data_IF_474788657286
#
_entry.id   IF_474788657286
#
_cell.length_a   1.000
_cell.length_b   1.000
_cell.length_c   1.000
_cell.angle_alpha   90.00
_cell.angle_beta   90.00
_cell.angle_gamma   90.00
#
_symmetry.space_group_name_H-M   'P 1'
#
loop_
_entity.id
_entity.type
_entity.pdbx_description
1 polymer ?
#
# COMPACT_ATOMS: atom_id res chain seq x y z
N UNK A 1 -7.60 52.89 16.02
CA UNK A 1 -8.73 53.22 17.32
C UNK A 1 -9.92 53.29 16.70
N UNK A 2 -10.17 52.14 15.85
CA UNK A 2 -11.72 52.03 15.04
C UNK A 2 -12.91 52.02 15.69
N UNK A 3 -13.99 52.71 15.72
CA UNK A 3 -15.11 53.30 15.93
C UNK A 3 -16.12 52.21 16.06
N UNK A 4 -17.21 52.44 16.64
CA UNK A 4 -18.02 51.57 17.25
C UNK A 4 -19.40 52.37 16.24
N UNK A 5 -19.66 51.92 14.83
CA UNK A 5 -21.16 52.09 14.62
C UNK A 5 -22.27 51.43 14.90
N UNK A 6 -22.83 51.61 16.05
CA UNK A 6 -23.96 51.00 16.06
C UNK A 6 -25.14 51.68 14.95
N UNK A 7 -25.73 50.96 14.15
CA UNK A 7 -26.92 51.18 13.33
C UNK A 7 -27.82 50.53 14.38
N UNK A 8 -28.35 51.50 14.81
CA UNK A 8 -30.37 51.06 15.19
C UNK A 8 -30.92 51.76 13.75
N UNK A 9 -31.96 50.66 13.22
CA UNK A 9 -32.88 50.87 12.35
C UNK A 9 -33.98 51.34 13.16
N UNK A 10 -34.42 52.60 13.05
CA UNK A 10 -35.81 52.85 13.36
C UNK A 10 -37.25 53.08 11.85
N UNK A 11 -37.83 52.08 12.45
CA UNK A 11 -39.11 51.86 10.98
C UNK A 11 -39.92 53.17 11.59
N UNK A 12 -40.76 53.44 10.68
CA UNK A 12 -41.30 54.42 10.32
C UNK A 12 -43.04 54.46 11.05
N UNK A 13 -43.73 54.40 12.25
CA UNK A 13 -45.24 54.16 12.70
C UNK A 13 -46.18 55.23 11.76
N UNK A 14 -46.58 55.02 10.88
CA UNK A 14 -48.19 56.15 10.98
C UNK A 14 -49.08 55.78 11.34
N UNK A 15 -49.86 57.05 12.11
CA UNK A 15 -51.47 56.00 12.38
C UNK A 15 -52.49 56.03 11.46
N UNK A 16 -53.81 55.23 11.98
CA UNK A 16 -55.00 54.91 11.67
C UNK A 16 -55.94 54.37 12.82
N UNK A 17 -57.19 55.41 13.12
CA UNK A 17 -58.06 54.93 14.48
C UNK A 17 -58.90 53.23 14.76
N UNK A 18 -58.70 52.81 15.65
CA UNK A 18 -60.01 52.83 16.72
C UNK A 18 -60.78 51.30 16.00
N UNK A 19 -61.48 51.61 17.02
CA UNK A 19 -61.74 50.06 18.36
C UNK A 19 -62.47 48.96 18.20
N UNK A 20 -62.00 47.82 17.76
CA UNK A 20 -62.92 46.53 18.09
C UNK A 20 -62.05 45.12 18.28
N UNK A 21 -61.67 44.19 19.06
CA UNK A 21 -60.89 43.37 19.83
C UNK A 21 -61.45 41.58 18.64
N UNK A 22 -60.36 41.00 18.16
CA UNK A 22 -60.35 40.28 19.30
C UNK A 22 -58.60 39.71 18.98
N UNK A 23 -58.66 38.94 20.18
CA UNK A 23 -57.01 38.53 20.78
C UNK A 23 -55.96 38.37 20.13
N UNK A 24 -54.75 38.63 20.31
CA UNK A 24 -53.63 38.17 19.49
C UNK A 24 -53.23 36.93 19.68
N UNK A 25 -53.00 36.25 18.27
CA UNK A 25 -52.32 34.46 18.29
C UNK A 25 -50.95 34.88 17.83
N UNK A 26 -50.81 33.74 19.30
CA UNK A 26 -48.98 33.94 19.38
C UNK A 26 -48.17 34.01 18.14
N UNK A 27 -47.05 35.20 17.75
CA UNK A 27 -46.38 34.67 16.65
C UNK A 27 -45.61 33.53 16.47
N UNK A 28 -46.19 32.88 15.35
CA UNK A 28 -45.64 31.75 15.14
C UNK A 28 -43.86 31.80 15.10
N UNK A 29 -43.32 31.57 15.72
CA UNK A 29 -41.89 31.64 16.46
C UNK A 29 -41.13 30.81 15.26
N UNK A 30 -40.85 31.48 14.22
CA UNK A 30 -39.85 31.39 12.91
C UNK A 30 -38.95 29.99 13.41
N UNK A 31 -38.66 28.97 13.02
CA UNK A 31 -37.05 28.53 13.62
C UNK A 31 -36.32 28.94 12.60
N UNK A 32 -35.57 29.99 12.94
CA UNK A 32 -34.24 29.73 12.34
C UNK A 32 -33.16 28.52 12.81
N UNK A 33 -33.84 27.43 11.78
CA UNK A 33 -32.57 26.12 11.45
C UNK A 33 -31.12 27.20 11.22
N UNK A 34 -30.54 27.30 12.60
CA UNK A 34 -29.18 27.65 11.91
C UNK A 34 -28.92 26.43 12.20
N UNK A 35 -28.03 25.91 10.77
CA UNK A 35 -27.07 25.02 10.67
C UNK A 35 -26.07 24.57 11.70
N UNK A 36 -25.99 23.64 12.40
CA UNK A 36 -25.10 23.19 13.44
C UNK A 36 -24.38 22.57 12.80
N UNK A 37 -23.25 23.49 11.83
CA UNK A 37 -22.15 23.42 11.57
C UNK A 37 -21.02 21.63 12.33
N UNK A 38 -21.45 20.60 12.19
CA UNK A 38 -20.92 19.16 12.86
C UNK A 38 -19.43 19.58 13.06
N UNK A 39 -18.92 19.69 13.92
CA UNK A 39 -17.12 19.69 13.71
C UNK A 39 -16.81 19.14 12.61
N UNK A 40 -15.12 19.94 12.01
CA UNK A 40 -15.26 19.29 10.50
C UNK A 40 -14.68 17.94 10.58
N UNK A 41 -15.42 16.77 9.73
CA UNK A 41 -15.26 15.30 9.41
C UNK A 41 -13.93 15.50 8.53
N UNK A 42 -12.77 14.89 8.86
CA UNK A 42 -12.01 14.58 8.05
C UNK A 42 -11.86 14.35 6.59
N UNK A 43 -10.65 15.09 5.96
CA UNK A 43 -10.87 15.53 4.37
C UNK A 43 -11.39 13.65 3.82
N UNK A 44 -12.54 13.78 2.63
CA UNK A 44 -13.02 12.78 2.18
C UNK A 44 -11.79 12.06 1.90
N UNK A 45 -10.90 12.39 0.82
CA UNK A 45 -9.70 11.46 0.63
C UNK A 45 -8.50 11.02 1.38
N UNK A 46 -8.97 11.74 3.12
CA UNK A 46 -8.29 10.99 3.93
C UNK A 46 -9.02 9.95 4.65
N UNK A 47 -10.25 9.71 4.08
CA UNK A 47 -11.38 8.86 5.13
C UNK A 47 -11.38 7.81 3.52
N UNK A 48 -11.45 7.90 2.50
CA UNK A 48 -10.74 6.87 1.20
C UNK A 48 -9.67 6.08 1.50
N UNK A 49 -8.51 7.11 1.87
CA UNK A 49 -7.49 6.36 2.11
C UNK A 49 -7.36 5.37 3.48
N UNK A 50 -7.80 5.72 4.31
CA UNK A 50 -7.98 4.93 5.79
C UNK A 50 -9.21 3.38 5.02
N UNK A 51 -9.67 3.81 4.61
CA UNK A 51 -10.70 2.29 4.12
C UNK A 51 -10.04 1.49 3.27
N UNK A 52 -8.91 2.29 2.30
CA UNK A 52 -8.45 1.26 1.32
C UNK A 52 -7.13 0.53 2.17
N UNK A 53 -6.91 1.57 2.98
CA UNK A 53 -5.51 0.56 4.23
C UNK A 53 -5.99 -0.36 4.77
N UNK A 54 -7.14 -0.09 5.12
CA UNK A 54 -7.93 -1.06 6.17
C UNK A 54 -8.54 -2.60 5.36
N UNK A 55 -8.90 -2.20 3.87
CA UNK A 55 -9.02 -3.46 2.80
C UNK A 55 -7.43 -3.92 2.63
N UNK A 56 -6.57 -3.42 2.62
CA UNK A 56 -5.34 -4.44 2.56
C UNK A 56 -4.79 -4.88 3.84
N UNK A 57 -5.49 -4.14 5.19
CA UNK A 57 -4.57 -5.14 6.03
C UNK A 57 -5.82 -6.39 6.47
N UNK A 58 -7.22 -6.48 5.75
CA UNK A 58 -8.05 -7.57 5.88
C UNK A 58 -7.54 -8.72 4.33
N UNK A 59 -6.94 -7.73 2.95
CA UNK A 59 -6.07 -8.72 1.83
C UNK A 59 -5.15 -9.69 3.15
N UNK A 60 -4.50 -9.02 3.55
CA UNK A 60 -2.91 -9.92 4.26
C UNK A 60 -3.71 -10.74 5.61
N UNK A 61 -5.21 -10.61 5.55
CA UNK A 61 -5.28 -11.99 7.03
C UNK A 61 -5.79 -13.05 5.97
N UNK A 62 -5.87 -12.84 4.60
CA UNK A 62 -6.35 -13.52 4.11
C UNK A 62 -5.39 -15.30 3.99
N UNK A 63 -5.85 -16.64 4.39
CA UNK A 63 -4.97 -17.65 4.08
C UNK A 63 -4.75 -17.68 2.45
N UNK A 64 -5.37 -17.65 1.41
CA UNK A 64 -5.47 -18.16 0.26
C UNK A 64 -4.50 -17.32 -0.37
N UNK A 65 -3.04 -17.41 -0.58
CA UNK A 65 -1.71 -16.93 -0.97
C UNK A 65 -1.97 -17.40 -2.22
N UNK A 66 -2.46 -16.65 -3.26
CA UNK A 66 -1.90 -16.78 -4.95
C UNK A 66 -1.92 -15.96 -5.22
N UNK A 67 -1.16 -16.14 -6.47
CA UNK A 67 -0.36 -15.41 -7.43
C UNK A 67 -1.21 -14.14 -7.76
N UNK A 68 -2.49 -14.31 -8.25
CA UNK A 68 -3.46 -13.41 -8.66
C UNK A 68 -3.97 -12.50 -7.05
N UNK A 69 -3.76 -13.37 -5.60
CA UNK A 69 -3.87 -12.12 -4.69
C UNK A 69 -2.77 -11.52 -4.03
N UNK A 70 -1.39 -11.87 -4.28
CA UNK A 70 -0.68 -10.68 -4.88
C UNK A 70 -0.42 -9.36 -5.36
N UNK A 71 -0.66 -10.03 -6.87
CA UNK A 71 -1.11 -9.02 -8.02
C UNK A 71 -2.70 -7.86 -7.62
N UNK A 72 -3.47 -8.48 -6.39
CA UNK A 72 -4.24 -7.64 -6.21
C UNK A 72 -3.63 -6.93 -4.91
N UNK A 73 -2.89 -7.54 -4.24
CA UNK A 73 -2.32 -6.56 -2.94
C UNK A 73 -1.59 -5.11 -3.79
N UNK A 74 -0.55 -5.80 -4.67
CA UNK A 74 0.08 -4.95 -5.68
C UNK A 74 -0.36 -3.80 -5.98
N UNK A 75 -1.64 -3.92 -6.21
CA UNK A 75 -2.76 -2.95 -7.03
C UNK A 75 -3.70 -2.15 -6.37
N UNK A 76 -3.76 -3.27 -5.23
CA UNK A 76 -4.35 -2.11 -3.91
C UNK A 76 -3.74 -1.36 -3.27
N UNK A 77 -2.06 -1.69 -3.00
CA UNK A 77 -1.18 -0.84 -2.50
C UNK A 77 -0.99 0.34 -3.52
N UNK A 78 -0.75 0.40 -4.72
CA UNK A 78 -1.17 1.58 -5.94
C UNK A 78 -1.91 2.57 -5.83
N UNK A 79 -3.30 1.96 -5.32
CA UNK A 79 -4.36 2.90 -4.72
C UNK A 79 -4.35 3.69 -3.87
N UNK A 80 -3.60 3.07 -2.19
CA UNK A 80 -3.38 3.67 -1.35
C UNK A 80 -2.21 4.69 -1.80
N UNK A 81 -1.17 4.55 -2.80
CA UNK A 81 0.02 5.88 -2.56
C UNK A 81 -1.23 6.71 -3.92
N UNK A 82 -1.48 6.20 -4.51
CA UNK A 82 -2.64 7.22 -5.91
C UNK A 82 -3.15 8.37 -4.68
N UNK A 83 -4.23 7.69 -3.76
CA UNK A 83 -4.69 9.03 -2.68
C UNK A 83 -3.40 9.32 -1.83
N UNK A 84 -2.81 8.97 -1.32
CA UNK A 84 -1.65 9.61 -0.85
C UNK A 84 -0.95 11.22 -1.86
N UNK A 85 -1.02 10.55 -3.23
CA UNK A 85 -0.30 12.02 -3.68
C UNK A 85 -1.45 12.54 -4.06
N UNK A 86 -3.22 12.41 -3.73
CA UNK A 86 -4.01 13.40 -4.00
C UNK A 86 -3.64 14.57 -2.58
N UNK A 87 -3.88 14.03 -1.81
CA UNK A 87 -3.80 14.07 -0.31
C UNK A 87 -2.90 15.28 -0.38
N UNK A 88 -1.23 14.89 -0.85
CA UNK A 88 -0.22 15.91 -0.80
C UNK A 88 -0.07 16.95 -1.61
N UNK A 89 -0.94 17.05 -3.08
CA UNK A 89 -1.17 17.72 -3.59
C UNK A 89 -2.07 18.82 -2.83
N UNK A 90 -3.26 18.86 -1.86
CA UNK A 90 -4.11 19.70 -0.85
C UNK A 90 -3.05 21.20 -1.00
N UNK A 91 -3.40 22.06 -0.60
CA UNK A 91 -3.04 23.29 -0.29
C UNK A 91 -2.74 23.04 1.37
N UNK A 92 -3.89 22.81 2.28
CA UNK A 92 -3.41 22.02 3.51
C UNK A 92 -2.24 21.50 4.24
N UNK A 93 -2.62 20.35 3.17
CA UNK A 93 -1.87 19.46 3.79
C UNK A 93 0.01 19.58 3.30
N UNK A 94 0.17 20.68 2.14
CA UNK A 94 0.93 21.25 2.09
C UNK A 94 1.94 22.53 3.51
N UNK A 95 0.68 22.76 3.38
CA UNK A 95 1.35 23.90 4.74
C UNK A 95 1.54 22.93 5.74
N UNK A 96 0.50 21.81 6.19
CA UNK A 96 1.33 20.62 7.49
C UNK A 96 2.50 20.29 6.96
N UNK A 97 2.48 19.72 5.91
CA UNK A 97 4.07 18.92 4.94
C UNK A 97 4.98 20.07 5.84
N UNK A 98 4.95 21.32 5.79
CA UNK A 98 5.89 22.74 5.81
C UNK A 98 5.83 22.74 7.62
N UNK A 99 5.25 22.40 8.28
CA UNK A 99 5.40 22.97 9.58
C UNK A 99 5.84 21.26 10.60
N UNK A 100 6.60 20.04 9.48
CA UNK A 100 6.86 18.54 9.97
C UNK A 100 8.01 19.07 10.46
N UNK A 101 8.45 18.15 11.32
CA UNK A 101 10.24 18.05 11.45
C UNK A 101 11.02 17.37 10.57
N UNK A 102 12.13 18.62 10.29
CA UNK A 102 12.63 18.03 9.31
C UNK A 102 13.39 16.29 9.19
N UNK A 103 13.86 16.22 10.37
CA UNK A 103 13.86 14.62 10.97
C UNK A 103 13.14 13.66 10.57
N UNK A 104 11.70 13.70 11.04
CA UNK A 104 10.00 13.13 10.34
C UNK A 104 10.21 13.00 8.81
N UNK A 105 10.45 14.39 8.08
CA UNK A 105 10.26 13.89 6.61
C UNK A 105 11.45 13.15 5.82
N UNK A 106 12.70 13.43 6.77
CA UNK A 106 13.91 12.26 6.15
C UNK A 106 13.73 11.08 6.44
N UNK A 107 13.07 10.74 7.33
CA UNK A 107 13.22 9.48 7.49
C UNK A 107 12.07 9.01 7.26
N UNK A 108 10.84 9.58 6.56
CA UNK A 108 10.00 9.44 5.63
C UNK A 108 10.23 9.16 4.16
N UNK A 109 11.18 10.07 4.12
CA UNK A 109 12.19 10.11 2.32
C UNK A 109 13.38 8.53 2.30
N UNK A 110 13.53 8.65 3.37
CA UNK A 110 14.88 7.49 4.16
C UNK A 110 13.91 6.21 3.47
N UNK A 111 12.54 5.60 4.09
CA UNK A 111 11.90 4.51 4.09
C UNK A 111 11.41 4.45 2.96
N UNK A 112 11.15 5.65 1.71
CA UNK A 112 10.68 5.15 -0.05
C UNK A 112 11.88 4.40 -0.16
N UNK A 113 12.93 5.38 -0.17
CA UNK A 113 14.32 5.03 -0.57
C UNK A 113 14.90 3.66 -0.15
N UNK A 114 14.65 2.64 0.62
CA UNK A 114 14.79 1.73 1.07
C UNK A 114 13.97 0.58 0.09
N UNK A 115 12.33 0.95 0.30
CA UNK A 115 11.54 0.28 -0.60
C UNK A 115 12.30 0.39 -2.19
N UNK A 116 12.20 1.24 -2.54
CA UNK A 116 12.86 1.43 -3.82
C UNK A 116 13.94 0.54 -4.41
N UNK A 117 14.77 1.01 -3.54
CA UNK A 117 16.24 -0.37 -3.24
C UNK A 117 16.05 -1.52 -3.25
N UNK A 118 15.42 -2.08 -2.84
CA UNK A 118 14.80 -3.14 -2.62
C UNK A 118 13.69 -3.99 -3.57
N UNK A 119 13.29 -3.18 -4.20
CA UNK A 119 12.49 -3.46 -5.45
C UNK A 119 13.13 -3.27 -6.62
N UNK A 120 14.21 -2.41 -6.87
CA UNK A 120 15.24 -2.43 -7.69
C UNK A 120 16.09 -3.56 -8.00
N UNK A 121 16.56 -4.29 -6.85
CA UNK A 121 17.41 -4.91 -6.21
C UNK A 121 16.61 -6.53 -7.05
N UNK A 122 15.40 -6.39 -6.19
CA UNK A 122 14.31 -7.62 -6.74
C UNK A 122 14.05 -8.10 -8.38
N UNK A 123 13.66 -6.14 -9.36
CA UNK A 123 13.79 -6.35 -10.66
C UNK A 123 14.86 -7.09 -11.14
N UNK A 124 16.19 -6.83 -10.97
CA UNK A 124 17.19 -7.31 -11.20
C UNK A 124 17.39 -9.18 -10.87
N UNK A 125 17.14 -9.89 -10.16
CA UNK A 125 16.67 -10.93 -9.64
C UNK A 125 15.74 -11.58 -10.19
N UNK A 126 14.31 -11.22 -10.90
CA UNK A 126 13.53 -11.86 -11.67
C UNK A 126 13.89 -12.00 -12.31
N UNK A 127 14.76 -10.55 -13.20
CA UNK A 127 15.08 -10.63 -14.94
C UNK A 127 15.91 -11.73 -14.95
N UNK A 128 17.21 -12.01 -14.05
CA UNK A 128 17.97 -13.27 -14.19
C UNK A 128 17.40 -14.59 -13.98
N UNK A 129 16.20 -14.66 -13.13
CA UNK A 129 15.74 -15.88 -12.85
C UNK A 129 14.74 -16.19 -14.15
N UNK A 130 14.31 -15.38 -14.78
CA UNK A 130 13.64 -15.51 -15.91
C UNK A 130 14.69 -15.95 -17.23
N UNK A 131 15.79 -15.86 -17.19
CA UNK A 131 16.94 -15.75 -18.21
C UNK A 131 16.96 -17.72 -18.16
N UNK A 132 17.50 -17.65 -16.86
CA UNK A 132 17.58 -18.89 -16.13
C UNK A 132 16.20 -20.12 -16.60
N UNK A 133 15.41 -19.32 -16.15
CA UNK A 133 14.26 -20.68 -16.38
C UNK A 133 13.80 -21.05 -18.06
N UNK A 134 14.34 -19.87 -18.57
CA UNK A 134 14.18 -19.88 -20.34
C UNK A 134 14.64 -20.78 -20.77
N UNK A 135 16.33 -20.46 -20.44
CA UNK A 135 17.59 -21.24 -21.11
C UNK A 135 16.72 -23.28 -20.34
N UNK A 136 16.62 -22.89 -19.19
CA UNK A 136 16.78 -24.67 -19.19
C UNK A 136 15.47 -25.44 -19.78
N UNK A 137 14.43 -24.35 -20.17
CA UNK A 137 13.35 -24.86 -20.99
C UNK A 137 14.13 -25.56 -22.14
N UNK A 138 14.82 -24.21 -22.64
CA UNK A 138 15.37 -25.22 -24.12
C UNK A 138 16.41 -26.38 -23.66
N UNK A 139 17.55 -25.71 -22.69
CA UNK A 139 18.06 -27.25 -22.23
C UNK A 139 17.37 -28.75 -22.16
N UNK A 140 15.89 -28.46 -21.06
CA UNK A 140 15.72 -29.40 -21.58
C UNK A 140 14.98 -30.30 -22.67
N UNK A 141 14.32 -29.90 -23.16
CA UNK A 141 14.44 -30.08 -25.03
C UNK A 141 15.58 -30.55 -25.89
N UNK A 142 16.52 -30.12 -25.56
CA UNK A 142 18.13 -30.11 -25.87
C UNK A 142 18.77 -31.89 -25.13
N UNK A 143 18.50 -31.95 -23.48
CA UNK A 143 19.13 -32.79 -22.99
C UNK A 143 20.03 -32.23 -22.50
N UNK A 144 20.17 -30.67 -22.12
CA UNK A 144 21.32 -30.19 -21.82
C UNK A 144 21.21 -29.99 -19.86
N UNK A 145 21.86 -30.91 -19.39
CA UNK A 145 21.52 -31.02 -18.06
C UNK A 145 22.51 -29.87 -17.20
N UNK A 146 23.16 -29.41 -17.47
CA UNK A 146 23.88 -28.00 -17.46
C UNK A 146 22.97 -26.91 -16.47
N UNK A 147 22.10 -26.57 -18.01
CA UNK A 147 21.51 -25.73 -17.84
C UNK A 147 20.70 -25.44 -17.38
N UNK A 148 19.82 -27.18 -16.60
CA UNK A 148 18.92 -27.56 -15.93
C UNK A 148 19.49 -27.35 -14.07
N UNK A 149 21.05 -27.82 -14.03
CA UNK A 149 21.66 -26.92 -12.64
C UNK A 149 21.44 -25.39 -12.62
N UNK A 150 21.84 -25.10 -13.63
CA UNK A 150 21.96 -23.61 -13.29
C UNK A 150 20.73 -22.92 -12.78
N UNK A 151 19.68 -23.49 -13.57
CA UNK A 151 18.16 -23.23 -12.82
C UNK A 151 18.03 -23.52 -11.37
N UNK A 152 18.41 -24.77 -11.11
CA UNK A 152 18.26 -24.92 -9.36
C UNK A 152 19.12 -24.06 -9.10
N UNK A 153 20.47 -24.15 -9.21
CA UNK A 153 21.28 -22.62 -8.62
C UNK A 153 20.58 -21.21 -8.56
N UNK A 154 19.88 -20.90 -9.72
CA UNK A 154 19.22 -19.59 -9.88
C UNK A 154 17.82 -19.43 -8.87
N UNK A 155 17.25 -20.45 -8.43
CA UNK A 155 16.34 -21.11 -7.84
C UNK A 155 16.24 -20.71 -6.46
N UNK A 156 17.41 -21.48 -5.82
CA UNK A 156 18.25 -21.06 -4.48
C UNK A 156 18.47 -19.59 -4.69
N UNK A 157 19.01 -18.78 -5.12
CA UNK A 157 19.52 -17.56 -5.00
C UNK A 157 18.85 -16.73 -4.61
N UNK A 158 17.25 -16.89 -5.60
CA UNK A 158 16.30 -16.09 -5.56
C UNK A 158 15.78 -16.16 -4.28
N UNK A 159 15.35 -17.30 -3.71
CA UNK A 159 14.78 -17.81 -2.43
C UNK A 159 15.76 -17.62 -1.05
N UNK A 160 17.10 -17.32 -1.26
CA UNK A 160 18.09 -16.53 -0.40
C UNK A 160 17.63 -15.27 0.27
N UNK A 161 18.16 -14.57 -1.67
CA UNK A 161 17.86 -13.39 -1.93
C UNK A 161 16.47 -12.05 -1.38
N UNK A 162 15.48 -12.25 -1.80
CA UNK A 162 13.93 -12.46 -1.53
C UNK A 162 13.66 -12.31 -0.11
N UNK A 163 14.09 -13.54 0.81
CA UNK A 163 13.63 -13.76 2.06
C UNK A 163 15.25 -12.55 3.04
N UNK A 164 16.04 -12.39 2.59
CA UNK A 164 17.04 -11.49 2.75
C UNK A 164 16.20 -9.70 2.57
N UNK A 165 15.95 -9.32 1.31
CA UNK A 165 14.90 -8.32 0.89
C UNK A 165 13.84 -8.17 2.26
N UNK A 166 13.40 -9.18 2.32
CA UNK A 166 12.01 -9.33 2.78
C UNK A 166 12.15 -8.33 4.69
N UNK A 167 13.67 -9.18 5.03
CA UNK A 167 13.84 -8.61 6.35
C UNK A 167 14.90 -6.86 6.50
N UNK A 168 15.02 -6.58 5.05
CA UNK A 168 15.44 -5.43 5.00
C UNK A 168 14.08 -4.43 5.43
N UNK A 169 13.64 -4.87 4.92
CA UNK A 169 12.24 -4.15 4.30
C UNK A 169 11.48 -3.84 6.07
N UNK A 170 11.62 -4.98 6.83
CA UNK A 170 11.04 -4.85 7.71
C UNK A 170 11.82 -3.74 8.87
N UNK A 171 12.97 -3.98 9.05
CA UNK A 171 13.90 -3.31 9.48
C UNK A 171 13.63 -2.08 9.33
N UNK A 172 13.65 -1.53 7.91
CA UNK A 172 13.26 -0.01 7.26
C UNK A 172 11.91 0.25 7.91
N UNK A 173 10.45 0.32 8.06
CA UNK A 173 9.40 0.31 8.51
C UNK A 173 9.34 0.66 10.14
N UNK A 174 10.00 -0.47 10.86
CA UNK A 174 10.51 -0.19 12.29
C UNK A 174 10.85 1.23 12.67
N UNK A 175 11.59 1.84 11.94
CA UNK A 175 12.53 2.89 12.33
C UNK A 175 11.61 4.21 11.99
N UNK A 176 10.75 4.19 11.02
CA UNK A 176 10.09 5.88 11.10
C UNK A 176 9.05 5.37 12.27
N UNK A 177 8.79 4.31 12.64
CA UNK A 177 7.07 4.38 13.74
C UNK A 177 8.07 4.92 15.21
N UNK A 178 8.82 5.22 15.14
CA UNK A 178 9.61 4.99 16.32
C UNK A 178 9.61 7.02 17.06
N UNK A 179 9.52 7.70 16.05
CA UNK A 179 9.22 9.12 15.96
C UNK A 179 8.05 9.55 16.15
N UNK A 180 7.90 9.95 17.41
CA UNK A 180 6.55 10.47 18.21
C UNK A 180 6.50 12.13 17.35
N UNK A 181 5.47 12.20 16.84
CA UNK A 181 4.94 13.43 16.29
C UNK A 181 3.73 13.89 16.61
N UNK A 182 3.64 15.25 17.29
CA UNK A 182 1.76 15.50 17.60
C UNK A 182 0.64 15.06 16.37
N UNK A 183 0.22 14.15 16.82
CA UNK A 183 -0.63 13.61 15.49
C UNK A 183 -1.99 14.29 14.96
N UNK A 184 -0.90 14.86 13.99
CA UNK A 184 -1.27 16.12 13.31
C UNK A 184 -2.04 14.30 11.64
N UNK A 185 -3.34 14.49 11.55
CA UNK A 185 -3.99 13.44 10.55
C UNK A 185 -3.22 12.99 9.48
N UNK A 186 -2.70 14.04 8.51
CA UNK A 186 -1.61 13.64 7.20
C UNK A 186 -0.68 13.08 8.15
N UNK A 187 0.28 13.52 9.20
CA UNK A 187 1.58 12.36 9.45
C UNK A 187 1.05 11.24 9.86
N UNK A 188 -0.54 10.83 10.11
CA UNK A 188 -0.82 9.30 10.30
C UNK A 188 -0.97 9.01 9.48
N UNK A 189 -1.40 9.29 8.42
CA UNK A 189 -2.09 8.64 6.80
C UNK A 189 -0.29 8.02 6.35
N UNK A 190 0.24 8.84 6.11
CA UNK A 190 1.77 8.81 6.02
C UNK A 190 2.58 7.66 6.55
N UNK A 191 2.48 7.52 7.45
CA UNK A 191 2.56 6.33 8.51
C UNK A 191 2.23 5.50 7.84
N UNK A 192 0.76 5.55 8.05
CA UNK A 192 -0.23 3.99 7.50
C UNK A 192 0.40 3.53 6.34
N UNK A 193 0.63 4.19 5.43
CA UNK A 193 0.63 4.47 3.79
C UNK A 193 2.24 3.42 3.89
N UNK A 194 2.80 3.62 4.24
CA UNK A 194 4.22 2.88 4.72
C UNK A 194 4.68 1.72 5.50
N UNK A 195 3.53 1.46 6.39
CA UNK A 195 3.43 0.56 7.01
C UNK A 195 2.40 -0.79 6.08
N UNK A 196 1.33 -0.22 5.96
CA UNK A 196 0.84 -1.22 4.78
C UNK A 196 1.56 -1.50 2.98
N UNK A 197 2.46 -1.12 2.77
CA UNK A 197 3.56 -0.63 1.59
C UNK A 197 4.53 -1.74 2.06
N UNK A 198 5.21 -1.72 3.26
CA UNK A 198 6.04 -2.54 4.27
C UNK A 198 5.26 -4.05 4.28
N UNK A 199 4.10 -4.11 4.40
CA UNK A 199 3.73 -5.36 4.58
C UNK A 199 3.38 -6.24 3.43
N UNK A 200 2.37 -5.55 2.41
CA UNK A 200 2.63 -5.88 1.09
C UNK A 200 4.07 -6.35 0.59
N UNK A 201 5.61 -5.68 0.86
CA UNK A 201 6.93 -5.69 0.08
C UNK A 201 6.90 -7.13 0.65
N UNK A 202 6.80 -7.19 2.38
CA UNK A 202 7.09 -8.33 2.65
C UNK A 202 6.51 -9.05 2.18
N UNK A 203 5.07 -9.66 2.17
CA UNK A 203 4.29 -10.69 1.37
C UNK A 203 4.44 -11.08 0.10
N UNK A 204 5.12 -10.40 -0.68
CA UNK A 204 5.98 -10.32 -2.12
C UNK A 204 7.05 -10.76 -1.58
N UNK A 205 8.32 -10.68 -1.75
CA UNK A 205 9.31 -11.27 -1.30
C UNK A 205 9.05 -12.59 0.02
N UNK A 206 9.06 -12.71 0.71
CA UNK A 206 8.80 -13.92 1.03
C UNK A 206 7.81 -15.09 0.76
N UNK A 207 6.73 -14.67 -0.18
CA UNK A 207 5.62 -15.65 -0.78
C UNK A 207 6.68 -16.23 -2.10
N UNK A 208 7.87 -15.00 -2.71
CA UNK A 208 8.68 -15.61 -3.55
C UNK A 208 9.51 -16.20 -3.07
N UNK A 209 9.89 -16.21 -1.88
CA UNK A 209 11.03 -17.11 -1.10
C UNK A 209 11.16 -18.08 -0.81
N UNK A 210 9.58 -18.57 -0.26
CA UNK A 210 9.43 -19.51 0.40
C UNK A 210 8.54 -20.19 -0.89
N UNK A 211 8.14 -20.00 -1.91
CA UNK A 211 7.91 -20.55 -3.31
C UNK A 211 8.81 -21.42 -3.79
N UNK A 212 10.23 -20.59 -4.01
CA UNK A 212 11.40 -21.11 -4.47
C UNK A 212 12.12 -21.78 -3.55
N UNK A 213 12.22 -21.23 -2.48
CA UNK A 213 13.12 -21.86 -1.73
C UNK A 213 12.50 -23.31 -1.16
N UNK A 214 11.01 -24.24 -1.22
CA UNK A 214 10.62 -24.91 -1.49
C UNK A 214 11.59 -26.27 -1.48
N UNK A 215 12.24 -27.12 -0.28
CA UNK A 215 12.42 -28.35 -0.49
C UNK A 215 11.74 -29.18 -0.88
N UNK A 216 11.71 -30.07 -1.65
CA UNK A 216 10.90 -31.41 -1.53
C UNK A 216 11.48 -32.75 -0.80
N UNK A 217 11.94 -32.32 0.90
CA UNK A 217 12.49 -32.90 1.63
C UNK A 217 11.57 -34.00 2.40
N UNK A 218 11.04 -34.83 2.07
CA UNK A 218 10.62 -35.75 2.18
C UNK A 218 8.67 -35.71 3.31
N UNK A 219 8.03 -36.38 2.21
CA UNK A 219 6.68 -36.74 3.38
C UNK A 219 6.46 -36.86 4.62
N UNK A 220 7.65 -37.20 5.40
CA UNK A 220 7.23 -37.11 6.60
C UNK A 220 7.79 -35.86 7.80
N UNK A 221 7.87 -34.99 6.91
CA UNK A 221 8.11 -33.48 7.56
C UNK A 221 6.96 -33.15 8.16
N UNK A 222 5.42 -33.51 7.33
CA UNK A 222 4.22 -32.89 7.72
C UNK A 222 3.92 -33.51 9.09
N UNK A 223 4.62 -34.10 9.50
CA UNK A 223 4.43 -34.37 11.01
C UNK A 223 4.89 -34.00 12.33
N UNK A 224 5.58 -33.14 12.12
CA UNK A 224 6.25 -32.15 12.95
C UNK A 224 6.39 -30.20 13.20
N UNK A 225 5.30 -29.59 13.16
CA UNK A 225 5.02 -28.41 14.27
C UNK A 225 5.85 -27.35 13.53
N UNK A 226 5.67 -27.81 11.98
CA UNK A 226 6.38 -26.70 10.83
C UNK A 226 4.94 -25.76 10.10
N UNK A 227 3.78 -25.46 10.56
CA UNK A 227 2.84 -25.10 9.83
C UNK A 227 3.06 -23.58 9.28
N UNK A 228 3.86 -22.76 9.97
CA UNK A 228 4.17 -21.22 9.62
C UNK A 228 4.56 -21.24 8.24
N UNK A 229 5.89 -22.01 8.71
CA UNK A 229 6.63 -21.92 7.08
C UNK A 229 6.15 -22.30 5.86
N UNK A 230 4.69 -22.82 5.73
CA UNK A 230 4.36 -23.07 4.45
C UNK A 230 2.97 -22.16 4.31
N UNK A 231 2.85 -21.21 5.25
CA UNK A 231 1.49 -20.45 5.13
C UNK A 231 2.09 -19.31 4.59
N UNK A 232 3.33 -18.92 4.31
CA UNK A 232 3.83 -17.59 3.51
C UNK A 232 4.08 -18.26 2.26
N UNK A 233 3.91 -19.18 1.39
CA UNK A 233 4.26 -19.71 -0.10
C UNK A 233 2.94 -19.19 -0.71
N UNK A 234 3.86 -18.77 -2.27
CA UNK A 234 2.28 -18.97 -3.44
C UNK A 234 1.98 -19.94 -3.64
N UNK A 235 0.92 -20.70 -3.28
CA UNK A 235 0.33 -21.87 -3.44
C UNK A 235 0.83 -22.65 -5.31
N UNK A 236 0.52 -21.79 -6.54
CA UNK A 236 0.81 -22.18 -7.55
C UNK A 236 2.50 -22.55 -7.47
N UNK A 237 3.34 -21.65 -7.03
CA UNK A 237 4.33 -22.05 -6.93
C UNK A 237 4.74 -23.54 -6.23
N UNK A 238 4.15 -23.48 -5.02
CA UNK A 238 4.01 -24.93 -4.20
C UNK A 238 3.88 -25.93 -4.86
N UNK A 239 2.73 -26.01 -5.95
CA UNK A 239 1.83 -27.01 -6.50
C UNK A 239 2.96 -28.15 -7.74
N UNK A 240 3.69 -26.50 -8.59
CA UNK A 240 4.46 -27.15 -9.73
C UNK A 240 5.74 -28.25 -9.12
N UNK A 241 5.86 -28.32 -8.27
CA UNK A 241 7.22 -29.62 -8.13
C UNK A 241 5.97 -31.23 -7.58
N UNK A 242 4.66 -31.53 -8.50
CA UNK A 242 3.98 -32.53 -7.85
C UNK A 242 4.28 -33.80 -8.72
N UNK A 243 4.38 -33.54 -10.08
CA UNK A 243 4.50 -34.75 -10.68
C UNK A 243 5.60 -34.97 -12.37
N UNK A 244 6.25 -35.71 -12.79
CA UNK A 244 7.37 -36.16 -13.61
C UNK A 244 6.39 -36.26 -15.02
N UNK A 245 5.95 -35.95 -16.29
CA UNK A 245 5.12 -35.88 -17.18
C UNK A 245 5.64 -35.09 -18.45
N UNK A 246 5.11 -35.49 -19.84
CA UNK A 246 4.98 -34.34 -20.90
C UNK A 246 4.09 -32.79 -20.47
N UNK A 247 3.47 -33.20 -18.94
CA UNK A 247 2.73 -32.26 -18.29
C UNK A 247 3.57 -30.87 -18.02
N UNK A 248 4.86 -31.42 -17.80
CA UNK A 248 6.35 -30.53 -17.36
C UNK A 248 6.30 -29.31 -18.33
N UNK A 249 5.83 -29.53 -19.52
CA UNK A 249 6.73 -28.29 -20.54
C UNK A 249 5.00 -27.22 -20.30
N UNK A 250 4.04 -27.48 -20.39
CA UNK A 250 2.77 -27.01 -19.89
C UNK A 250 3.00 -25.90 -18.96
N UNK A 251 3.04 -27.01 -17.69
CA UNK A 251 3.34 -26.49 -16.57
C UNK A 251 4.97 -25.14 -16.56
N UNK A 252 5.72 -25.26 -17.37
CA UNK A 252 6.90 -24.30 -17.24
C UNK A 252 6.49 -23.30 -17.99
N UNK A 253 5.57 -23.12 -18.96
CA UNK A 253 4.85 -21.60 -19.94
C UNK A 253 3.66 -21.32 -18.58
N UNK A 254 3.11 -21.92 -17.94
CA UNK A 254 2.16 -21.39 -16.86
C UNK A 254 3.41 -20.26 -15.70
N UNK A 255 4.53 -21.25 -14.77
CA UNK A 255 5.08 -20.78 -14.61
C UNK A 255 6.08 -19.40 -14.69
N UNK A 256 5.91 -19.22 -15.94
CA UNK A 256 6.71 -18.08 -16.76
C UNK A 256 5.73 -17.04 -17.04
N UNK A 257 4.44 -17.04 -17.43
CA UNK A 257 3.44 -16.30 -17.28
C UNK A 257 3.53 -15.94 -15.86
N UNK A 258 3.22 -16.28 -14.88
CA UNK A 258 3.00 -15.57 -13.54
C UNK A 258 3.86 -14.78 -13.17
N UNK A 259 5.40 -15.43 -13.53
CA UNK A 259 7.02 -14.51 -12.88
C UNK A 259 6.76 -13.41 -13.80
N UNK A 260 6.37 -13.34 -15.13
CA UNK A 260 6.17 -12.17 -16.05
C UNK A 260 4.86 -11.18 -15.28
N UNK A 261 3.31 -11.85 -15.27
CA UNK A 261 2.70 -10.86 -14.43
C UNK A 261 3.20 -10.12 -13.09
N UNK A 262 3.94 -10.67 -12.11
CA UNK A 262 4.56 -10.43 -10.70
C UNK A 262 5.81 -9.33 -11.49
N UNK A 263 6.51 -9.90 -12.54
CA UNK A 263 7.31 -8.77 -12.82
C UNK A 263 6.57 -7.24 -13.51
N UNK A 264 5.70 -7.35 -14.13
CA UNK A 264 5.16 -6.32 -14.18
C UNK A 264 4.42 -5.74 -13.63
N UNK A 265 3.67 -6.50 -12.21
CA UNK A 265 3.36 -5.64 -11.35
C UNK A 265 4.61 -5.01 -9.84
N UNK A 266 5.37 -5.72 -10.30
CA UNK A 266 6.22 -4.91 -9.28
C UNK A 266 6.79 -4.04 -9.69
N UNK A 267 6.97 -4.05 -11.36
CA UNK A 267 7.71 -2.73 -11.88
C UNK A 267 6.67 -1.47 -12.13
N UNK A 268 5.75 -1.69 -11.85
CA UNK A 268 4.61 -0.93 -11.66
C UNK A 268 4.69 -0.31 -10.66
N UNK A 269 4.96 -1.11 -9.53
CA UNK A 269 4.73 -0.82 -7.89
C UNK A 269 6.42 0.51 -7.76
N UNK A 270 7.63 -0.28 -8.33
CA UNK A 270 8.11 -0.09 -7.96
C UNK A 270 8.47 1.62 -8.88
N UNK A 271 7.55 1.99 -9.73
CA UNK A 271 7.39 3.56 -10.18
C UNK A 271 6.31 4.35 -9.22
N UNK A 272 5.79 3.76 -8.89
CA UNK A 272 4.67 3.95 -7.66
C UNK A 272 5.18 4.67 -5.78
N UNK A 273 6.41 4.12 -6.13
CA UNK A 273 6.83 4.25 -4.85
C UNK A 273 7.92 5.65 -4.95
N UNK A 274 8.55 5.57 -6.60
CA UNK A 274 9.25 7.02 -7.02
C UNK A 274 8.70 7.98 -7.48
N UNK A 275 7.51 7.62 -7.69
CA UNK A 275 6.42 9.10 -7.57
C UNK A 275 5.62 9.54 -6.60
N UNK A 276 5.58 8.88 -5.35
CA UNK A 276 5.00 8.83 -4.17
C UNK A 276 6.32 9.45 -3.35
N UNK A 277 7.77 9.13 -3.78
CA UNK A 277 8.18 10.21 -3.21
C UNK A 277 9.05 11.61 -3.49
N UNK A 278 9.01 11.88 -4.97
CA UNK A 278 8.52 12.50 -5.63
C UNK A 278 7.39 13.45 -5.03
N UNK A 279 6.72 13.28 -5.08
CA UNK A 279 5.54 14.06 -4.46
C UNK A 279 5.94 14.56 -3.12
N UNK A 280 6.12 13.96 -2.24
CA UNK A 280 6.03 14.41 -0.98
C UNK A 280 7.68 15.34 -1.25
N UNK A 281 8.17 15.12 -1.67
CA UNK A 281 9.61 15.99 -1.91
C UNK A 281 8.84 17.91 -2.61
N UNK A 282 8.15 17.33 -3.39
CA UNK A 282 7.59 18.57 -4.36
C UNK A 282 6.45 19.21 -3.34
N UNK A 283 5.99 18.37 -1.65
CA UNK A 283 4.64 19.03 -1.29
C UNK A 283 5.84 20.00 -0.15
N UNK A 284 7.00 20.04 -0.13
CA UNK A 284 7.85 20.58 0.55
C UNK A 284 8.52 21.81 0.01
N UNK A 285 9.20 22.02 -1.43
CA UNK A 285 9.56 23.34 -2.11
C UNK A 285 8.10 24.10 -1.98
N UNK A 286 7.16 24.38 -1.50
CA UNK A 286 6.61 25.34 -1.89
C UNK A 286 5.61 25.94 -0.83
#
# INVERSE_FOLDING_TARGET
>A
MVGVFRRSLSFPNKPVASPAAPRPQKPRISRHLRSISLPCRSHPLISSLKDEIANLKYWSSTDQRTAAWLCRGLAAVKLVHDYLDDILQLPQSREAMGRLSATWVENVLEGFLRFIDAYGIFQNLILGFLEEHVAAQVGMRRKEETKVELYKKAKKRMAKETGELGSVVRAGVTVVGEVEVEEEELTAAVKDVMEVTGMVSVAVFEGIGMSLGWRRRNRNWMRKGTKVKLENGIMEFMEMGVKKSEEDEVRMKDLEEWIRSIQDGTQNFFRTLMNTRVSILNALSH
#
